data_IF_723005171812
#
_entry.id   IF_723005171812
#
_cell.length_a   1.000
_cell.length_b   1.000
_cell.length_c   1.000
_cell.angle_alpha   90.00
_cell.angle_beta   90.00
_cell.angle_gamma   90.00
#
_symmetry.space_group_name_H-M   'P 1'
#
loop_
_entity.id
_entity.type
_entity.pdbx_description
1 polymer ?
#
# COMPACT_ATOMS: atom_id res chain seq x y z
N UNK A 1 21.52 -1.23 -2.03
CA UNK A 1 20.79 -0.01 -2.40
C UNK A 1 19.28 -0.32 -2.10
N UNK A 2 18.68 -1.65 -2.93
CA UNK A 2 17.41 -1.90 -3.55
C UNK A 2 16.95 -2.19 -2.09
N UNK A 3 17.18 -2.47 -0.30
CA UNK A 3 16.71 -1.96 0.30
C UNK A 3 16.44 -0.51 0.93
N UNK A 4 17.34 0.36 0.50
CA UNK A 4 16.97 1.79 1.16
C UNK A 4 16.27 2.44 0.26
N UNK A 5 15.86 1.65 -1.18
CA UNK A 5 15.04 2.28 -1.86
C UNK A 5 13.24 1.71 -1.28
N UNK A 6 13.50 0.24 -1.08
CA UNK A 6 12.21 0.42 -0.28
C UNK A 6 11.88 1.07 0.51
N UNK A 7 12.91 1.27 2.27
CA UNK A 7 12.48 1.79 3.09
C UNK A 7 12.06 3.43 2.78
N UNK A 8 12.30 4.13 1.41
CA UNK A 8 12.55 5.57 1.08
C UNK A 8 10.75 5.58 0.75
N UNK A 9 10.61 4.55 -0.11
CA UNK A 9 8.62 3.83 -0.73
C UNK A 9 8.01 3.55 0.37
N UNK A 10 8.20 3.02 1.26
CA UNK A 10 7.70 2.87 2.52
C UNK A 10 6.99 4.29 3.08
N UNK A 11 8.38 5.01 3.78
CA UNK A 11 8.18 5.81 4.27
C UNK A 11 8.04 7.30 3.29
N UNK A 12 7.76 7.33 2.59
CA UNK A 12 7.06 8.63 1.95
C UNK A 12 5.69 8.36 1.47
N UNK A 13 5.51 6.67 1.47
CA UNK A 13 3.41 6.53 1.12
C UNK A 13 3.28 6.49 2.54
N UNK A 14 4.03 6.18 3.94
CA UNK A 14 3.51 6.59 5.53
C UNK A 14 2.76 7.88 5.81
N UNK A 15 3.99 8.73 5.29
CA UNK A 15 4.06 9.94 5.82
C UNK A 15 3.06 11.19 4.60
N UNK A 16 2.61 10.79 3.38
CA UNK A 16 1.52 11.00 2.48
C UNK A 16 0.03 10.36 3.14
N UNK A 17 0.19 9.05 3.37
CA UNK A 17 -1.31 8.49 3.65
C UNK A 17 -1.51 8.71 4.97
N UNK A 18 -0.79 8.65 5.56
CA UNK A 18 -0.95 8.83 7.62
C UNK A 18 -2.62 9.46 7.85
N UNK A 19 -2.42 10.75 7.31
CA UNK A 19 -3.11 11.90 7.78
C UNK A 19 -4.27 12.14 7.00
N UNK A 20 -4.20 11.22 5.14
CA UNK A 20 -5.29 11.16 4.39
C UNK A 20 -6.47 10.79 5.01
N UNK A 21 -7.72 11.75 5.01
CA UNK A 21 -8.73 11.29 5.18
C UNK A 21 -10.00 10.56 4.32
N UNK A 22 -9.52 10.78 2.82
CA UNK A 22 -10.00 9.79 2.08
C UNK A 22 -9.78 8.36 2.52
N UNK A 23 -8.49 7.97 3.07
CA UNK A 23 -8.06 6.43 3.35
C UNK A 23 -8.92 6.13 4.76
N UNK A 24 -8.98 7.08 5.80
CA UNK A 24 -9.50 7.03 6.70
C UNK A 24 -10.90 6.62 6.60
N UNK A 25 -11.97 7.02 6.13
CA UNK A 25 -13.28 7.11 5.44
C UNK A 25 -13.40 5.63 4.60
N UNK A 26 -12.53 5.54 3.54
CA UNK A 26 -12.96 4.26 2.88
C UNK A 26 -13.30 2.97 3.64
N UNK A 27 -14.03 2.28 2.86
CA UNK A 27 -13.96 0.63 3.62
C UNK A 27 -12.89 -0.03 3.48
N UNK A 28 -12.49 -0.90 4.46
CA UNK A 28 -11.21 -1.84 4.48
C UNK A 28 -10.68 -2.89 3.12
N UNK A 29 -12.05 -3.21 3.07
CA UNK A 29 -12.00 -4.32 1.97
C UNK A 29 -12.31 -3.59 0.31
N UNK A 30 -12.79 -2.41 0.29
CA UNK A 30 -12.41 -1.76 -0.76
C UNK A 30 -10.93 -1.55 -1.16
N UNK A 31 -10.51 -1.08 0.02
CA UNK A 31 -8.54 -0.91 -0.57
C UNK A 31 -8.21 -2.52 -0.78
N UNK A 32 -8.38 -3.74 0.35
CA UNK A 32 -7.90 -4.57 -0.45
C UNK A 32 -8.05 -5.14 -2.32
N UNK A 33 -9.24 -5.19 -2.14
CA UNK A 33 -9.73 -5.23 -3.77
C UNK A 33 -8.97 -4.74 -4.67
N UNK A 34 -8.78 -3.66 -4.42
CA UNK A 34 -8.35 -2.28 -5.05
C UNK A 34 -6.51 -2.64 -5.17
N UNK A 35 -6.31 -2.53 -4.26
CA UNK A 35 -4.68 -3.37 -4.39
C UNK A 35 -4.19 -4.49 -4.88
N UNK A 36 -5.38 -5.75 -4.61
CA UNK A 36 -4.97 -6.84 -5.36
C UNK A 36 -5.37 -6.80 -7.13
N UNK A 37 -5.92 -5.60 -7.07
CA UNK A 37 -6.63 -5.79 -8.43
C UNK A 37 -5.45 -4.59 -9.25
N UNK A 38 -4.82 -3.78 -8.30
CA UNK A 38 -3.56 -3.29 -8.80
C UNK A 38 -2.18 -3.94 -9.26
N UNK A 39 -2.10 -4.47 -8.31
CA UNK A 39 -0.83 -6.25 -8.25
C UNK A 39 -1.43 -6.71 -9.21
N UNK A 40 -2.15 -7.45 -10.09
CA UNK A 40 -2.36 -8.19 -11.07
C UNK A 40 -2.20 -6.99 -12.12
N UNK A 41 -2.64 -6.08 -12.29
CA UNK A 41 -2.38 -5.03 -13.37
C UNK A 41 -0.69 -5.13 -13.26
N UNK A 42 0.04 -4.86 -12.42
CA UNK A 42 1.65 -5.16 -12.03
C UNK A 42 1.93 -5.72 -12.52
N UNK A 43 1.56 -6.88 -12.22
CA UNK A 43 1.82 -8.45 -12.75
C UNK A 43 2.23 -8.28 -14.47
N UNK A 44 0.78 -7.81 -15.12
CA UNK A 44 0.80 -7.95 -16.75
C UNK A 44 2.00 -7.15 -16.89
N UNK A 45 2.04 -5.60 -16.51
CA UNK A 45 2.98 -4.22 -16.99
C UNK A 45 4.90 -5.19 -16.91
N UNK A 46 4.60 -5.69 -15.57
CA UNK A 46 6.24 -6.45 -15.55
C UNK A 46 6.19 -7.52 -16.45
N UNK A 47 5.69 -8.12 -16.92
CA UNK A 47 5.56 -9.35 -17.93
C UNK A 47 6.14 -8.38 -19.46
N UNK A 48 5.93 -7.12 -19.44
CA UNK A 48 6.02 -6.82 -20.86
C UNK A 48 7.37 -6.08 -20.51
N UNK A 49 7.73 -5.31 -19.64
CA UNK A 49 9.12 -4.74 -19.12
C UNK A 49 10.00 -5.76 -19.04
N UNK A 50 9.84 -6.89 -18.59
CA UNK A 50 10.46 -8.20 -17.96
C UNK A 50 11.53 -8.02 -16.93
N UNK A 51 10.90 -7.25 -15.85
CA UNK A 51 11.21 -6.26 -14.56
C UNK A 51 10.17 -7.13 -13.83
N UNK A 52 10.38 -7.28 -12.38
CA UNK A 52 9.86 -7.84 -11.33
C UNK A 52 9.49 -6.03 -10.64
N UNK A 53 10.42 -5.20 -10.61
CA UNK A 53 10.37 -4.53 -9.74
C UNK A 53 8.85 -3.08 -9.64
N UNK A 54 8.06 -3.02 -10.94
CA UNK A 54 6.94 -2.69 -10.77
C UNK A 54 6.24 -3.22 -9.82
N UNK A 55 5.96 -4.90 -9.86
CA UNK A 55 5.48 -6.01 -8.79
C UNK A 55 5.53 -5.38 -7.23
N UNK A 56 6.98 -4.93 -7.11
CA UNK A 56 7.46 -5.33 -5.90
C UNK A 56 7.13 -3.55 -5.53
N UNK A 57 7.10 -2.50 -5.87
CA UNK A 57 6.88 -1.09 -5.49
C UNK A 57 5.39 -1.05 -5.14
N UNK A 58 4.69 -1.31 -6.28
CA UNK A 58 3.09 -1.42 -5.88
C UNK A 58 2.74 -2.32 -4.41
N UNK A 59 3.45 -3.48 -4.31
CA UNK A 59 3.08 -4.83 -3.18
C UNK A 59 3.53 -3.49 -2.43
N UNK A 60 4.85 -2.87 -1.96
CA UNK A 60 4.75 -2.50 -0.79
C UNK A 60 4.13 -1.04 -0.88
N UNK A 61 3.92 -0.50 -1.64
CA UNK A 61 2.74 0.73 -1.29
C UNK A 61 1.47 0.15 -1.00
N UNK A 62 1.00 -0.76 -1.48
CA UNK A 62 -0.21 -1.76 -1.33
C UNK A 62 -0.19 -2.11 0.04
N UNK A 63 0.65 -2.59 0.75
CA UNK A 63 1.48 -3.67 2.07
C UNK A 63 1.21 -1.66 2.96
N UNK A 64 1.85 -1.08 2.86
CA UNK A 64 1.94 0.46 3.85
C UNK A 64 0.90 0.65 3.86
N UNK A 65 -0.22 0.65 3.17
CA UNK A 65 -1.61 1.15 2.98
C UNK A 65 -2.51 0.69 3.80
N UNK A 66 -2.55 -0.73 3.47
CA UNK A 66 -3.34 -1.52 4.64
C UNK A 66 -2.40 -1.59 6.06
N UNK A 67 -1.59 -1.46 5.92
CA UNK A 67 -1.11 -1.46 7.51
C UNK A 67 -1.25 -0.33 8.39
N UNK A 68 -1.50 1.20 7.41
CA UNK A 68 -1.89 2.44 8.37
C UNK A 68 -3.58 1.85 8.74
N UNK A 69 -3.78 1.74 7.46
CA UNK A 69 -5.35 1.09 7.81
C UNK A 69 -6.03 0.66 9.19
N UNK A 70 -5.20 -0.54 9.29
CA UNK A 70 -5.65 -1.85 10.18
C UNK A 70 -4.81 -0.77 11.76
N UNK A 71 -3.92 -0.49 11.88
CA UNK A 71 -3.30 0.34 12.51
C UNK A 71 -4.38 1.76 12.80
N UNK A 72 -4.85 1.81 12.50
CA UNK A 72 -5.67 3.12 12.65
C UNK A 72 -7.17 2.74 13.23
N UNK A 73 -7.25 1.67 12.55
CA UNK A 73 -8.93 0.36 12.80
C UNK A 73 -8.53 0.28 14.43
N UNK A 74 -7.45 -0.77 15.23
CA UNK A 74 -7.13 -1.20 16.04
C UNK A 74 -7.12 0.13 16.99
N UNK A 75 -6.81 1.22 16.73
CA UNK A 75 -6.63 2.70 17.80
C UNK A 75 -7.98 3.01 18.56
N UNK A 76 -8.33 3.02 16.99
CA UNK A 76 -10.25 3.42 17.49
C UNK A 76 -10.81 2.15 18.17
N UNK A 77 -10.66 0.91 17.73
CA UNK A 77 -10.85 -0.26 18.93
C UNK A 77 -11.09 -0.30 19.50
N UNK A 78 -9.28 -0.11 20.26
CA UNK A 78 -9.16 0.00 21.75
C UNK A 78 -9.06 0.63 22.31
N UNK A 79 -9.71 2.24 21.86
CA UNK A 79 -9.87 3.42 22.35
C UNK A 79 -11.81 3.17 23.12
N UNK A 80 -12.13 2.25 22.73
CA UNK A 80 -14.04 1.91 22.88
C UNK A 80 -14.10 0.57 23.37
#
# INVERSE_FOLDING_TARGET
MLYIMCGCIIFATHYLLKDNHWLLQKRLRDLIFGTILLISIAVIISTWIGSLLPVIVITLVGATVLQIKYTNQSVIRNMH
#
